data_IF_984637026857
#
_entry.id   IF_984637026857
#
_cell.length_a   1.000
_cell.length_b   1.000
_cell.length_c   1.000
_cell.angle_alpha   90.00
_cell.angle_beta   90.00
_cell.angle_gamma   90.00
#
_symmetry.space_group_name_H-M   'P 1'
#
loop_
_entity.id
_entity.type
_entity.pdbx_description
1 polymer ?
#
# COMPACT_ATOMS: atom_id res chain seq x y z
N UNK A 1 -3.23 -6.37 8.35
CA UNK A 1 -2.76 -6.11 10.06
C UNK A 1 -1.60 -5.38 10.05
N UNK A 2 -1.58 -4.64 11.05
CA UNK A 2 -0.02 -3.32 11.38
C UNK A 2 0.61 -4.26 11.07
N UNK A 3 1.10 -5.36 11.21
CA UNK A 3 1.82 -6.00 10.78
C UNK A 3 2.31 -7.10 9.96
N UNK A 4 3.11 -6.67 8.65
CA UNK A 4 2.79 -7.90 7.58
C UNK A 4 3.67 -8.78 7.94
N UNK A 5 3.12 -9.43 7.80
CA UNK A 5 3.56 -11.15 8.21
C UNK A 5 3.64 -11.99 7.02
N UNK A 6 4.91 -12.79 6.69
CA UNK A 6 5.13 -13.42 5.54
C UNK A 6 5.45 -14.69 6.20
N UNK A 7 5.19 -16.00 5.64
CA UNK A 7 5.58 -17.31 6.34
C UNK A 7 7.28 -17.42 5.60
N UNK A 8 7.62 -18.34 5.95
CA UNK A 8 8.89 -19.13 5.87
C UNK A 8 8.72 -19.80 4.69
N UNK A 9 8.37 -19.35 3.70
CA UNK A 9 8.49 -20.35 2.32
C UNK A 9 9.04 -19.23 1.42
N UNK A 10 8.76 -19.37 -0.40
CA UNK A 10 8.42 -18.78 -1.36
C UNK A 10 7.79 -17.10 -1.43
N UNK A 11 8.47 -16.21 -2.52
CA UNK A 11 7.60 -14.99 -2.34
C UNK A 11 6.38 -15.70 -3.42
N UNK A 12 6.57 -16.37 -4.35
CA UNK A 12 5.08 -16.92 -5.26
C UNK A 12 4.16 -17.44 -3.53
N UNK A 13 4.61 -18.64 -2.76
CA UNK A 13 3.39 -19.30 -1.72
C UNK A 13 3.07 -17.93 -1.43
N UNK A 14 3.53 -16.93 -0.66
CA UNK A 14 3.43 -15.93 -0.04
C UNK A 14 2.08 -15.53 -0.52
N UNK A 15 2.34 -14.94 -1.62
CA UNK A 15 1.45 -13.93 -2.33
C UNK A 15 -0.18 -14.90 -2.93
N UNK A 16 0.18 -16.18 -3.33
CA UNK A 16 -0.87 -16.83 -3.47
C UNK A 16 -1.54 -17.93 -2.34
N UNK A 17 -0.87 -17.04 -0.97
CA UNK A 17 -2.11 -17.22 0.19
C UNK A 17 -3.53 -16.60 0.17
N UNK A 18 -3.62 -15.90 -0.61
CA UNK A 18 -4.55 -14.57 -0.92
C UNK A 18 -5.63 -15.76 -1.91
N UNK A 19 -5.21 -16.08 -3.11
CA UNK A 19 -6.03 -17.11 -3.54
C UNK A 19 -4.79 -18.34 -4.03
N UNK A 20 -5.21 -19.93 -3.41
CA UNK A 20 -4.59 -21.03 -3.48
C UNK A 20 -4.40 -21.91 -5.00
N UNK A 21 -5.72 -21.25 -5.67
CA UNK A 21 -5.74 -21.46 -7.31
C UNK A 21 -5.21 -20.67 -8.13
N UNK A 22 -4.55 -19.86 -7.97
CA UNK A 22 -3.66 -18.76 -8.93
C UNK A 22 -2.58 -19.60 -9.36
N UNK A 23 -2.73 -18.42 -11.04
CA UNK A 23 -1.73 -19.16 -11.77
C UNK A 23 -0.44 -18.17 -11.55
N UNK A 24 0.20 -18.19 -12.37
CA UNK A 24 1.57 -17.44 -12.11
C UNK A 24 1.05 -16.01 -12.84
N UNK A 25 0.62 -15.99 -14.04
CA UNK A 25 0.25 -14.62 -14.29
C UNK A 25 -0.52 -13.64 -13.88
N UNK A 26 -1.48 -14.22 -12.47
CA UNK A 26 -2.13 -13.30 -11.78
C UNK A 26 -1.24 -13.25 -10.88
N UNK A 27 -0.47 -13.66 -10.16
CA UNK A 27 0.47 -13.85 -9.08
C UNK A 27 1.42 -12.50 -9.57
N UNK A 28 2.18 -12.39 -10.77
CA UNK A 28 2.79 -11.47 -10.99
C UNK A 28 1.75 -9.87 -11.31
N UNK A 29 0.76 -9.90 -12.01
CA UNK A 29 -0.20 -9.04 -11.86
C UNK A 29 -0.81 -8.26 -10.39
N UNK A 30 -0.65 -9.24 -9.61
CA UNK A 30 -0.40 -8.32 -7.76
C UNK A 30 0.73 -8.38 -8.00
N UNK A 31 1.72 -8.73 -7.73
CA UNK A 31 2.85 -8.06 -7.49
C UNK A 31 3.42 -6.84 -8.30
N UNK A 32 2.74 -6.34 -9.87
CA UNK A 32 2.63 -5.45 -10.39
C UNK A 32 2.07 -4.38 -9.89
N UNK A 33 0.75 -4.21 -9.50
CA UNK A 33 -0.05 -3.70 -9.10
C UNK A 33 0.50 -3.11 -7.31
N UNK A 34 1.22 -3.93 -6.58
CA UNK A 34 1.85 -3.55 -5.37
C UNK A 34 2.93 -3.26 -5.68
N UNK A 35 3.89 -2.85 -6.85
CA UNK A 35 4.71 -2.07 -6.71
C UNK A 35 6.17 -3.48 -6.37
N UNK A 36 6.53 -4.56 -6.70
CA UNK A 36 6.87 -5.33 -5.75
C UNK A 36 7.51 -6.06 -7.12
N UNK A 37 7.36 -6.69 -8.16
CA UNK A 37 7.83 -7.51 -9.52
C UNK A 37 8.94 -6.82 -9.89
N UNK A 38 9.54 -5.90 -9.69
CA UNK A 38 10.83 -5.24 -10.22
C UNK A 38 11.57 -5.71 -9.42
N UNK A 39 11.25 -5.79 -8.25
CA UNK A 39 12.60 -6.30 -6.89
C UNK A 39 12.56 -7.79 -7.24
N UNK A 40 11.31 -8.46 -7.25
CA UNK A 40 11.35 -9.85 -7.04
C UNK A 40 12.17 -10.29 -8.18
N UNK A 41 11.96 -10.08 -9.30
CA UNK A 41 12.71 -10.58 -10.75
C UNK A 41 14.12 -10.15 -10.60
N UNK A 42 15.06 -8.91 -9.64
CA UNK A 42 16.28 -9.13 -9.79
C UNK A 42 16.51 -9.93 -8.32
N UNK A 43 16.11 -11.07 -7.85
CA UNK A 43 16.61 -11.95 -6.67
C UNK A 43 16.71 -13.02 -7.87
N UNK A 44 17.86 -14.08 -7.17
CA UNK A 44 18.64 -14.32 -7.73
C UNK A 44 17.13 -15.81 -7.99
N UNK A 45 16.56 -16.64 -7.70
CA UNK A 45 15.44 -17.30 -7.69
C UNK A 45 14.07 -16.76 -7.90
N UNK A 46 14.13 -15.32 -8.07
CA UNK A 46 12.59 -14.27 -8.68
C UNK A 46 11.73 -14.77 -7.52
N UNK A 47 10.43 -15.22 -8.18
CA UNK A 47 9.16 -15.73 -7.41
C UNK A 47 9.41 -16.97 -6.86
N UNK A 48 10.22 -17.77 -7.06
CA UNK A 48 11.23 -18.92 -5.99
C UNK A 48 11.82 -18.64 -5.04
N UNK A 49 12.13 -17.22 -4.73
CA UNK A 49 13.38 -16.99 -3.64
C UNK A 49 12.33 -17.39 -1.69
N UNK A 50 12.86 -17.75 -1.43
CA UNK A 50 12.57 -18.07 -0.32
C UNK A 50 13.22 -17.05 0.99
N UNK A 51 11.98 -16.65 1.80
CA UNK A 51 12.19 -15.17 2.62
C UNK A 51 11.45 -15.66 3.95
N UNK A 52 11.56 -14.96 4.94
CA UNK A 52 11.76 -15.42 6.28
C UNK A 52 12.82 -16.01 7.05
N UNK A 53 12.58 -16.72 8.39
CA UNK A 53 13.39 -17.13 9.36
C UNK A 53 14.87 -18.17 8.21
N UNK A 54 14.19 -18.95 7.67
CA UNK A 54 15.10 -19.69 6.46
C UNK A 54 15.16 -19.63 5.27
N UNK A 55 15.14 -18.09 4.94
CA UNK A 55 15.42 -17.52 3.40
C UNK A 55 16.02 -15.62 3.72
N UNK A 56 16.07 -14.99 2.57
CA UNK A 56 16.53 -14.21 2.51
C UNK A 56 15.03 -13.22 3.26
N UNK A 57 15.97 -11.99 3.94
CA UNK A 57 15.31 -10.98 5.14
C UNK A 57 14.94 -10.08 4.10
N UNK A 58 13.50 -9.83 3.83
CA UNK A 58 12.96 -8.49 2.91
C UNK A 58 13.26 -7.43 4.07
N UNK A 59 13.36 -6.40 3.42
CA UNK A 59 13.16 -4.69 4.07
C UNK A 59 11.27 -4.69 4.36
N UNK A 60 11.09 -3.36 5.13
CA UNK A 60 9.94 -3.51 5.85
C UNK A 60 9.00 -2.74 4.54
N UNK A 61 9.73 -2.21 3.85
CA UNK A 61 8.83 -2.17 2.72
C UNK A 61 8.82 -3.30 1.69
N UNK A 62 9.95 -4.25 1.22
CA UNK A 62 9.49 -4.74 0.66
C UNK A 62 8.21 -6.10 1.18
N UNK A 63 8.12 -6.23 2.15
CA UNK A 63 7.26 -7.34 3.14
C UNK A 63 6.01 -6.18 3.09
N UNK A 64 5.61 -5.28 3.00
CA UNK A 64 4.39 -4.41 3.10
C UNK A 64 3.71 -4.95 1.85
N UNK A 65 4.43 -4.40 0.87
CA UNK A 65 4.16 -4.65 -1.02
C UNK A 65 3.94 -6.22 -1.42
N UNK A 66 4.44 -7.18 -0.72
CA UNK A 66 4.75 -8.63 -0.84
C UNK A 66 2.94 -9.38 -0.10
N UNK A 67 2.89 -8.58 0.98
CA UNK A 67 1.46 -8.74 1.85
C UNK A 67 0.37 -8.25 0.91
N UNK A 68 0.88 -6.63 0.44
CA UNK A 68 -0.29 -6.11 -0.31
C UNK A 68 -0.63 -7.32 -1.62
N UNK A 69 0.45 -7.44 -1.97
CA UNK A 69 0.25 -8.26 -3.51
C UNK A 69 -0.49 -9.68 -2.91
N UNK A 70 -0.23 -10.16 -2.01
CA UNK A 70 -1.44 -11.03 -1.35
C UNK A 70 -2.68 -10.98 -1.36
N UNK A 71 -3.11 -9.51 -0.62
CA UNK A 71 -4.37 -8.92 -0.84
C UNK A 71 -5.28 -8.53 -2.19
N UNK A 72 -4.43 -8.11 -2.99
CA UNK A 72 -4.73 -7.60 -4.03
C UNK A 72 -5.39 -9.18 -5.72
N UNK A 73 -4.21 -10.34 -4.65
CA UNK A 73 -5.04 -11.49 -5.43
C UNK A 73 -6.43 -11.87 -4.95
N UNK A 74 -7.09 -11.71 -4.06
CA UNK A 74 -8.11 -12.24 -3.90
C UNK A 74 -8.99 -10.64 -4.18
N UNK A 75 -9.51 -10.91 -5.38
CA UNK A 75 -10.82 -10.42 -6.05
C UNK A 75 -12.00 -9.77 -5.02
N UNK A 76 -11.43 -8.41 -4.26
CA UNK A 76 -12.83 -8.10 -3.16
C UNK A 76 -12.86 -7.18 -3.65
N UNK A 77 -14.43 -6.54 -3.65
CA UNK A 77 -15.10 -5.24 -4.09
C UNK A 77 -14.17 -4.40 -3.02
N UNK A 78 -14.22 -4.57 -1.67
CA UNK A 78 -13.86 -3.31 -0.88
C UNK A 78 -12.35 -4.01 -0.64
N UNK A 79 -11.65 -2.88 -0.33
CA UNK A 79 -10.43 -3.12 0.17
C UNK A 79 -9.52 -2.21 1.40
N UNK A 80 -9.17 -2.54 2.31
CA UNK A 80 -8.98 -2.08 3.18
C UNK A 80 -7.64 -1.67 3.68
N UNK A 81 -6.83 -1.04 3.19
CA UNK A 81 -5.37 -1.09 3.93
C UNK A 81 -5.00 0.30 5.40
N UNK A 82 -4.81 -0.42 5.94
CA UNK A 82 -4.50 -0.41 8.05
C UNK A 82 -3.09 -0.05 7.51
N UNK A 83 -2.43 0.94 7.71
CA UNK A 83 -1.02 1.28 7.86
C UNK A 83 -0.38 0.25 6.44
N UNK A 84 -0.88 -0.12 5.88
CA UNK A 84 -0.52 -1.05 5.17
C UNK A 84 1.04 -0.72 4.30
N UNK A 85 1.14 0.70 3.93
CA UNK A 85 2.21 1.46 3.52
C UNK A 85 3.25 2.42 4.34
N UNK A 86 3.57 2.06 5.51
CA UNK A 86 4.16 3.15 6.51
C UNK A 86 5.29 2.53 6.09
N UNK A 87 5.78 1.26 5.57
CA UNK A 87 7.27 1.38 5.08
C UNK A 87 7.82 2.31 3.90
N UNK A 88 6.33 2.02 3.11
CA UNK A 88 6.88 2.22 1.62
C UNK A 88 7.00 4.40 1.71
N UNK A 89 8.08 4.23 0.63
CA UNK A 89 8.15 5.68 0.46
C UNK A 89 6.81 6.56 -0.52
N UNK A 90 6.32 7.52 -0.28
CA UNK A 90 5.97 8.20 -0.72
C UNK A 90 5.25 8.35 -2.10
N UNK A 91 6.34 7.74 -3.32
CA UNK A 91 6.13 7.83 -4.31
C UNK A 91 5.53 6.57 -4.87
N UNK A 92 6.48 5.64 -4.29
CA UNK A 92 5.69 4.26 -4.55
C UNK A 92 4.68 4.03 -4.03
N UNK A 93 4.37 4.61 -3.08
CA UNK A 93 2.94 4.40 -2.00
C UNK A 93 1.60 5.02 -3.25
N UNK A 94 1.67 6.44 -3.31
CA UNK A 94 1.21 7.15 -4.94
C UNK A 94 1.14 6.28 -5.56
N UNK A 95 2.16 5.97 -6.44
CA UNK A 95 1.82 4.79 -7.26
C UNK A 95 1.06 3.85 -7.48
N UNK A 96 1.28 2.65 -6.08
CA UNK A 96 0.32 1.81 -5.72
C UNK A 96 -1.36 2.02 -5.75
N UNK A 97 -1.22 3.31 -5.09
CA UNK A 97 -2.87 3.80 -5.02
C UNK A 97 -3.55 4.23 -6.47
N UNK A 98 -2.62 4.67 -7.43
CA UNK A 98 -3.23 5.20 -8.61
C UNK A 98 -3.27 4.00 -9.46
N UNK A 99 -2.43 2.64 -9.73
CA UNK A 99 -2.66 1.46 -10.01
C UNK A 99 -3.86 0.92 -9.09
N UNK A 100 -4.62 1.01 -8.27
CA UNK A 100 -5.72 0.68 -7.29
C UNK A 100 -7.07 1.18 -8.35
N UNK A 101 -6.55 2.83 -8.29
CA UNK A 101 -7.55 3.49 -9.01
C UNK A 101 -7.98 3.65 -10.39
N UNK A 102 -7.08 2.79 -11.41
CA UNK A 102 -7.08 2.90 -12.54
C UNK A 102 -7.78 1.49 -13.21
N UNK A 103 -7.84 0.61 -12.35
CA UNK A 103 -8.41 -1.06 -12.83
C UNK A 103 -9.74 0.04 -13.67
N UNK A 104 -10.20 -1.57 -14.73
CA UNK A 104 -11.38 -1.45 -15.19
C UNK A 104 -12.50 -2.12 -14.12
N UNK A 105 -12.52 -2.73 -13.37
CA UNK A 105 -13.02 -3.11 -12.10
C UNK A 105 -12.88 -2.28 -11.05
N UNK A 106 -13.79 -1.11 -10.69
CA UNK A 106 -13.31 0.54 -9.43
C UNK A 106 -14.07 -0.23 -8.30
N UNK A 107 -12.88 -1.15 -8.06
CA UNK A 107 -12.75 -1.47 -6.25
C UNK A 107 -12.86 -0.23 -5.07
N UNK A 108 -13.91 -0.22 -3.99
CA UNK A 108 -13.30 0.76 -3.41
C UNK A 108 -12.54 0.69 -2.12
N UNK A 109 -11.26 1.55 -1.68
CA UNK A 109 -10.20 1.39 -1.26
C UNK A 109 -10.40 2.47 -0.28
N UNK A 110 -10.26 1.69 1.17
CA UNK A 110 -10.38 2.45 2.42
C UNK A 110 -8.74 2.13 2.87
N UNK A 111 -8.46 3.62 2.74
CA UNK A 111 -6.26 4.06 2.65
C UNK A 111 -6.94 4.65 4.37
N UNK A 112 -5.58 4.17 5.39
CA UNK A 112 -5.85 4.52 6.47
C UNK A 112 -4.51 4.61 6.51
N UNK A 113 -4.28 5.88 6.78
CA UNK A 113 -2.61 6.40 6.96
C UNK A 113 -2.17 7.76 7.19
N UNK A 114 -0.83 7.61 7.61
CA UNK A 114 0.00 8.90 8.22
C UNK A 114 0.42 10.08 7.26
N UNK A 115 0.49 9.14 6.00
CA UNK A 115 1.34 9.59 4.39
C UNK A 115 0.07 10.28 3.86
N UNK A 116 -0.76 11.80 4.12
CA UNK A 116 -0.87 12.90 3.92
C UNK A 116 -0.32 12.66 1.90
N UNK A 117 0.60 13.10 1.51
CA UNK A 117 0.97 12.73 -0.21
C UNK A 117 0.39 11.29 -0.74
N UNK A 118 -0.13 10.49 -0.04
CA UNK A 118 -0.54 9.66 -0.66
C UNK A 118 -1.89 9.73 -0.43
N UNK A 119 -2.61 10.14 0.56
CA UNK A 119 -4.03 10.39 1.06
C UNK A 119 -4.64 11.49 -0.17
N UNK A 120 -3.70 12.31 -0.57
CA UNK A 120 -4.39 13.62 -1.18
C UNK A 120 -4.47 13.24 -2.89
N UNK A 121 -4.34 11.56 -2.97
CA UNK A 121 -5.01 11.07 -4.56
C UNK A 121 -5.85 10.59 -4.11
N UNK A 122 -6.96 10.10 -3.03
CA UNK A 122 -7.86 9.47 -2.92
C UNK A 122 -8.89 10.88 -3.49
N UNK A 123 -9.87 9.94 -3.83
CA UNK A 123 -11.24 10.58 -4.23
C UNK A 123 -12.12 11.57 -3.37
N UNK A 124 -11.83 10.63 -1.56
CA UNK A 124 -12.52 11.53 -0.43
C UNK A 124 -11.66 10.93 0.60
N UNK A 125 -10.97 12.00 1.44
CA UNK A 125 -10.51 12.02 2.72
C UNK A 125 -11.37 12.53 4.06
N UNK A 126 -11.23 11.45 4.67
CA UNK A 126 -11.91 11.33 6.27
C UNK A 126 -10.81 12.16 7.36
N UNK A 127 -10.72 12.76 7.96
CA UNK A 127 -9.60 13.67 8.81
C UNK A 127 -10.21 13.27 10.08
N UNK A 128 -9.38 12.50 11.39
CA UNK A 128 -9.70 11.74 12.11
C UNK A 128 -9.17 12.30 13.42
N UNK A 129 -9.77 13.00 14.41
CA UNK A 129 -9.49 13.23 15.89
C UNK A 129 -9.88 12.87 16.95
N UNK A 130 -8.77 12.40 17.62
CA UNK A 130 -9.98 11.70 19.43
C UNK A 130 -10.89 10.57 18.97
N UNK A 131 -11.26 9.72 17.97
CA UNK A 131 -11.84 9.19 17.47
C UNK A 131 -12.95 9.15 16.78
N UNK A 132 -13.34 10.64 16.42
CA UNK A 132 -14.48 11.58 15.67
C UNK A 132 -13.90 12.12 14.34
N UNK A 133 -14.59 12.04 13.43
CA UNK A 133 -14.46 12.34 11.94
C UNK A 133 -14.72 14.27 12.45
N UNK A 134 -13.20 14.96 12.13
CA UNK A 134 -13.38 16.47 12.20
C UNK A 134 -13.69 17.99 11.09
N UNK A 135 -13.45 16.31 9.83
CA UNK A 135 -13.10 17.30 8.71
C UNK A 135 -13.21 16.22 7.50
N UNK A 136 -14.05 16.51 6.37
CA UNK A 136 -14.51 15.76 5.25
C UNK A 136 -14.33 16.20 4.10
N UNK A 137 -13.56 16.05 2.84
CA UNK A 137 -13.80 16.56 1.79
C UNK A 137 -12.39 16.13 0.69
N UNK A 138 -12.66 16.55 -0.34
CA UNK A 138 -11.13 16.02 -1.29
C UNK A 138 -10.05 17.02 -1.01
N UNK A 139 -8.75 16.56 -1.40
CA UNK A 139 -7.34 17.40 -0.86
C UNK A 139 -7.69 19.28 -1.28
N UNK A 140 -8.17 19.05 -2.22
CA UNK A 140 -8.44 20.74 -2.81
C UNK A 140 -9.22 21.58 -1.72
N UNK A 141 -10.24 20.62 -1.53
CA UNK A 141 -11.40 21.51 -0.64
C UNK A 141 -10.74 21.91 0.75
N UNK A 142 -9.68 20.92 1.45
CA UNK A 142 -9.51 20.59 3.30
C UNK A 142 -7.95 21.45 2.61
N UNK A 143 -7.32 21.67 1.92
CA UNK A 143 -6.35 22.68 1.76
C UNK A 143 -6.91 24.41 1.84
N UNK A 144 -7.91 24.61 1.72
CA UNK A 144 -8.56 25.65 1.45
C UNK A 144 -9.79 26.14 3.16
N UNK A 145 -9.29 25.04 3.97
CA UNK A 145 -10.57 24.72 5.12
C UNK A 145 -9.55 25.23 5.91
N UNK A 146 -8.93 26.13 7.32
CA UNK A 146 -8.74 26.18 8.14
C UNK A 146 -8.72 25.31 8.96
N UNK A 147 -8.01 24.12 9.56
CA UNK A 147 -8.10 23.16 10.09
C UNK A 147 -6.86 22.11 10.48
N UNK A 148 -7.08 20.95 10.85
CA UNK A 148 -6.15 19.78 11.46
C UNK A 148 -5.74 19.41 9.48
N UNK A 149 -6.27 19.42 8.32
CA UNK A 149 -5.67 18.64 7.80
C UNK A 149 -4.77 19.76 6.95
N UNK A 150 -5.24 20.86 7.27
CA UNK A 150 -4.06 21.99 6.50
C UNK A 150 -2.72 22.12 7.31
N UNK A 151 -2.94 21.98 8.78
CA UNK A 151 -1.72 21.89 9.82
C UNK A 151 -1.07 21.16 9.29
N UNK A 152 -1.36 20.03 9.48
CA UNK A 152 -0.44 18.76 8.93
C UNK A 152 0.16 18.65 7.76
N UNK A 153 -0.76 19.12 6.94
CA UNK A 153 0.00 19.17 5.31
C UNK A 153 1.68 19.93 5.48
N UNK A 154 0.92 21.07 5.97
CA UNK A 154 2.16 22.20 5.60
C UNK A 154 3.37 21.60 6.75
N UNK A 155 2.91 21.04 7.72
CA UNK A 155 4.24 20.27 8.76
C UNK A 155 4.97 19.66 7.55
N UNK A 156 4.21 18.34 7.04
CA UNK A 156 4.80 17.46 6.37
C UNK A 156 5.33 17.90 4.75
N UNK A 157 5.23 19.04 4.26
CA UNK A 157 6.25 20.23 3.20
C UNK A 157 7.04 20.68 3.94
N UNK A 158 7.22 21.10 4.82
CA UNK A 158 8.21 21.82 5.33
C UNK A 158 9.31 20.71 6.28
N UNK A 159 8.59 19.20 6.59
CA UNK A 159 9.73 18.22 6.68
C UNK A 159 10.68 17.69 5.57
N UNK A 160 10.32 18.09 4.64
CA UNK A 160 9.87 17.61 2.94
C UNK A 160 11.39 18.44 2.09
N UNK A 161 10.94 19.48 2.50
CA UNK A 161 12.05 20.80 2.40
C UNK A 161 13.32 20.59 3.33
N UNK A 162 13.50 20.24 4.60
CA UNK A 162 14.73 20.32 5.45
C UNK A 162 15.18 18.87 5.27
N UNK A 163 15.05 17.69 4.38
CA UNK A 163 15.76 16.46 3.96
C UNK A 163 16.39 17.19 2.70
#
# INVERSE_FOLDING_TARGET
PQDSFLFSTTIKNNIRYGDPVAEQPAIEYAAKQAQIHPEIVNFHQQYKTIVGERGITLSGGQRQRTALARGLLIDAPVLILDDALSSVDNQTATAILSNLSAGTERKTVVFISHQLSAAATCDRIFVMDKGEIVQTGTHAELLQQSGLYQSLWNQQKLEELLR
#
